data_IF_610388050781
#
_entry.id   IF_610388050781
#
_cell.length_a   1.000
_cell.length_b   1.000
_cell.length_c   1.000
_cell.angle_alpha   90.00
_cell.angle_beta   90.00
_cell.angle_gamma   90.00
#
_symmetry.space_group_name_H-M   'P 1'
#
loop_
_entity.id
_entity.type
_entity.pdbx_description
1 polymer ?
#
# COMPACT_ATOMS: atom_id res chain seq x y z
N UNK A 1 -7.61 25.40 -3.87
CA UNK A 1 -8.78 24.39 -3.96
C UNK A 1 -8.69 23.94 -2.60
N UNK A 2 -9.61 24.27 -1.82
CA UNK A 2 -9.85 23.46 -0.49
C UNK A 2 -10.67 22.13 -0.08
N UNK A 3 -9.86 21.48 0.74
CA UNK A 3 -10.20 20.24 1.36
C UNK A 3 -11.56 20.40 1.30
N UNK A 4 -12.34 21.00 1.46
CA UNK A 4 -13.52 20.75 1.92
C UNK A 4 -14.27 20.39 0.42
N UNK A 5 -13.62 21.32 -0.28
CA UNK A 5 -14.40 20.88 -1.75
C UNK A 5 -14.89 19.06 -2.32
N UNK A 6 -13.64 18.24 -1.52
CA UNK A 6 -13.72 17.32 -1.98
C UNK A 6 -14.75 16.37 -0.49
N UNK A 7 -14.77 16.79 0.59
CA UNK A 7 -15.97 16.27 1.65
C UNK A 7 -17.45 16.13 1.16
N UNK A 8 -18.21 15.27 1.33
CA UNK A 8 -19.33 14.76 1.18
C UNK A 8 -19.78 13.59 2.44
N UNK A 9 -20.48 13.58 2.45
CA UNK A 9 -21.89 12.44 3.13
C UNK A 9 -21.39 11.06 3.11
N UNK A 10 -20.38 10.38 3.91
CA UNK A 10 -20.24 9.20 4.02
C UNK A 10 -21.23 7.96 4.91
N UNK A 11 -22.48 7.73 5.09
CA UNK A 11 -22.62 7.16 5.99
C UNK A 11 -21.71 5.57 6.08
N UNK A 12 -21.70 5.06 7.34
CA UNK A 12 -20.77 4.56 7.68
C UNK A 12 -21.17 2.72 6.87
N UNK A 13 -22.71 2.98 6.87
CA UNK A 13 -22.90 1.62 6.86
C UNK A 13 -22.21 0.75 4.87
N UNK A 14 -21.62 2.32 3.96
CA UNK A 14 -21.46 2.08 2.94
C UNK A 14 -20.20 1.73 2.54
N UNK A 15 -19.53 1.60 3.88
CA UNK A 15 -18.49 0.82 3.64
C UNK A 15 -18.14 -0.40 3.87
N UNK A 16 -17.92 -0.80 3.13
CA UNK A 16 -18.10 -2.23 3.07
C UNK A 16 -16.54 -2.80 4.08
N UNK A 17 -17.02 -3.71 4.93
CA UNK A 17 -16.22 -3.99 5.92
C UNK A 17 -15.26 -5.26 6.13
N UNK A 18 -15.76 -6.25 5.30
CA UNK A 18 -15.45 -7.37 4.58
C UNK A 18 -15.35 -7.74 3.08
N UNK A 19 -13.79 -8.15 2.70
CA UNK A 19 -13.66 -8.42 1.00
C UNK A 19 -14.79 -9.35 0.39
N UNK A 20 -15.40 -9.03 -0.67
CA UNK A 20 -15.97 -10.42 -1.45
C UNK A 20 -15.13 -11.47 -1.59
N UNK A 21 -15.92 -12.49 -1.44
CA UNK A 21 -15.14 -14.28 -1.48
C UNK A 21 -14.27 -14.05 -2.94
N UNK A 22 -15.63 -13.72 -4.28
CA UNK A 22 -14.47 -13.75 -5.21
C UNK A 22 -13.83 -12.08 -5.50
N UNK A 23 -12.83 -11.59 -5.64
CA UNK A 23 -11.90 -10.52 -5.74
C UNK A 23 -12.03 -9.84 -7.41
N UNK A 24 -13.21 -10.73 -8.03
CA UNK A 24 -13.60 -9.62 -9.68
C UNK A 24 -14.85 -9.68 -9.64
N UNK A 25 -15.46 -9.82 -8.09
CA UNK A 25 -17.05 -9.86 -8.58
C UNK A 25 -17.00 -8.73 -8.16
N UNK A 26 -16.48 -7.73 -7.24
CA UNK A 26 -16.73 -5.75 -6.89
C UNK A 26 -17.48 -5.52 -7.94
N UNK A 27 -17.97 -4.60 -7.70
CA UNK A 27 -18.57 -3.35 -8.81
C UNK A 27 -17.54 -2.50 -9.14
N UNK A 28 -17.54 -2.06 -10.52
CA UNK A 28 -16.72 -1.27 -10.98
C UNK A 28 -17.65 -0.21 -11.83
N UNK A 29 -17.24 1.20 -11.60
CA UNK A 29 -17.88 2.27 -11.83
C UNK A 29 -16.97 2.65 -13.20
N UNK A 30 -17.15 2.94 -14.26
CA UNK A 30 -17.22 3.45 -15.38
C UNK A 30 -17.11 4.80 -15.60
N UNK A 31 -16.16 6.21 -15.35
CA UNK A 31 -16.36 7.35 -15.96
C UNK A 31 -15.86 7.42 -17.32
N UNK A 32 -16.43 8.04 -18.27
CA UNK A 32 -15.87 8.89 -19.57
C UNK A 32 -15.23 10.25 -18.97
N UNK A 33 -14.28 10.46 -18.74
CA UNK A 33 -13.79 12.10 -18.30
C UNK A 33 -13.68 12.99 -19.11
N UNK A 34 -14.21 12.73 -20.81
CA UNK A 34 -14.72 13.97 -21.37
C UNK A 34 -16.07 14.10 -21.64
N UNK A 35 -17.06 13.42 -21.38
CA UNK A 35 -18.51 13.29 -21.43
C UNK A 35 -19.23 13.55 -19.92
N UNK A 36 -18.35 13.17 -18.90
CA UNK A 36 -18.76 12.86 -17.28
C UNK A 36 -19.66 11.70 -18.22
N UNK A 37 -19.85 10.68 -18.70
CA UNK A 37 -21.14 9.89 -18.17
C UNK A 37 -20.21 8.56 -17.83
N UNK A 38 -21.30 7.73 -17.00
CA UNK A 38 -20.76 6.87 -16.11
C UNK A 38 -21.87 5.43 -16.11
N UNK A 39 -20.93 4.53 -16.11
CA UNK A 39 -21.95 3.37 -15.99
C UNK A 39 -21.76 2.52 -14.77
N UNK A 40 -22.14 1.42 -14.28
CA UNK A 40 -22.22 0.52 -13.23
C UNK A 40 -21.72 -0.72 -14.12
N UNK A 41 -20.23 -1.35 -13.95
CA UNK A 41 -20.29 -2.71 -14.04
C UNK A 41 -19.78 -3.59 -12.97
N UNK A 42 -19.27 -4.74 -13.44
CA UNK A 42 -18.17 -5.51 -12.12
C UNK A 42 -17.14 -5.78 -12.52
N UNK A 43 -15.91 -5.98 -12.00
CA UNK A 43 -14.69 -5.50 -11.85
C UNK A 43 -14.20 -6.77 -13.03
N UNK A 44 -14.40 -7.92 -13.12
CA UNK A 44 -13.83 -8.84 -13.80
C UNK A 44 -14.14 -8.14 -15.66
N UNK A 45 -15.30 -7.64 -15.80
CA UNK A 45 -15.66 -7.37 -17.32
C UNK A 45 -14.53 -6.04 -17.60
N UNK A 46 -13.77 -5.66 -17.00
CA UNK A 46 -12.73 -4.30 -16.89
C UNK A 46 -11.86 -5.09 -18.14
N UNK A 47 -11.60 -6.31 -18.50
CA UNK A 47 -11.13 -6.69 -20.17
C UNK A 47 -11.91 -6.01 -21.35
N UNK A 48 -13.30 -5.85 -21.12
CA UNK A 48 -13.66 -5.32 -22.57
C UNK A 48 -13.28 -3.82 -22.87
N UNK A 49 -12.97 -3.47 -21.70
CA UNK A 49 -12.23 -1.78 -22.10
C UNK A 49 -10.67 -2.14 -22.23
N UNK A 50 -10.33 -2.64 -22.36
CA UNK A 50 -8.71 -3.28 -22.56
C UNK A 50 -8.98 -3.40 -24.32
N UNK A 51 -7.36 -3.11 -25.06
CA UNK A 51 -7.57 -3.40 -26.17
C UNK A 51 -5.87 -4.17 -26.23
N UNK A 52 -5.72 -5.21 -27.63
CA UNK A 52 -4.13 -5.81 -28.01
C UNK A 52 -3.48 -4.21 -27.74
N UNK A 53 -2.59 -4.49 -27.48
CA UNK A 53 -1.32 -2.94 -27.37
C UNK A 53 -1.24 -2.19 -25.70
N UNK A 54 -2.49 -2.58 -25.28
CA UNK A 54 -2.31 -1.74 -24.17
C UNK A 54 -1.34 -2.23 -23.19
N UNK A 55 -1.01 -1.45 -22.53
CA UNK A 55 -0.03 -2.03 -20.92
C UNK A 55 -0.96 -1.72 -19.45
N UNK A 56 -1.19 -2.18 -18.59
CA UNK A 56 -1.34 -2.28 -17.71
C UNK A 56 -0.26 -2.01 -16.64
N UNK A 57 -0.14 -1.33 -16.03
CA UNK A 57 0.96 -1.02 -14.85
C UNK A 57 0.94 -1.07 -13.35
N UNK A 58 0.98 -2.24 -13.12
CA UNK A 58 0.87 -2.58 -11.95
C UNK A 58 1.91 -2.68 -10.68
N UNK A 59 1.40 -2.13 -9.01
CA UNK A 59 2.52 -1.96 -8.32
C UNK A 59 2.48 -3.40 -7.37
N UNK A 60 3.63 -4.10 -7.61
CA UNK A 60 3.65 -5.41 -7.17
C UNK A 60 4.27 -5.69 -5.26
N UNK A 61 4.37 -4.23 -4.75
CA UNK A 61 4.66 -4.53 -3.36
C UNK A 61 3.90 -5.21 -2.87
N UNK A 62 4.32 -5.71 -1.50
CA UNK A 62 4.01 -6.64 -0.93
C UNK A 62 3.81 -6.39 0.63
N UNK A 63 2.77 -6.32 1.25
CA UNK A 63 2.57 -5.53 2.80
C UNK A 63 3.17 -6.43 3.70
N UNK A 64 3.71 -5.93 4.62
CA UNK A 64 4.60 -6.52 6.00
C UNK A 64 3.20 -6.86 7.11
N UNK A 65 3.00 -7.82 7.59
CA UNK A 65 2.08 -7.99 8.77
C UNK A 65 2.97 -6.87 9.82
N UNK A 66 2.89 -5.34 9.83
CA UNK A 66 3.48 -4.95 10.81
C UNK A 66 2.94 -3.98 11.70
N UNK A 67 1.70 -4.80 12.18
CA UNK A 67 0.92 -4.24 12.90
C UNK A 67 1.38 -5.51 14.20
N UNK A 68 1.91 -4.82 15.49
CA UNK A 68 2.42 -5.93 16.25
C UNK A 68 1.47 -5.59 17.90
N UNK A 69 0.64 -6.75 18.01
CA UNK A 69 -0.32 -6.48 19.41
C UNK A 69 0.82 -6.41 20.50
N UNK A 70 0.98 -6.48 21.82
CA UNK A 70 2.17 -6.84 23.12
C UNK A 70 1.34 -5.99 24.38
N UNK A 71 2.18 -6.53 25.14
CA UNK A 71 1.33 -5.93 26.88
C UNK A 71 3.09 -5.43 27.07
N UNK A 72 2.33 -4.39 27.66
CA UNK A 72 3.98 -3.43 28.25
C UNK A 72 4.32 -4.27 29.35
N UNK A 73 5.48 -4.95 30.05
CA UNK A 73 6.17 -5.74 30.25
C UNK A 73 6.27 -5.38 31.90
N UNK A 74 5.91 -4.43 32.72
CA UNK A 74 5.86 -3.69 34.08
C UNK A 74 4.44 -3.66 34.57
N UNK A 75 3.62 -3.39 33.49
CA UNK A 75 2.46 -2.73 33.79
C UNK A 75 0.98 -4.04 32.89
N UNK A 76 1.69 -5.13 32.51
CA UNK A 76 0.46 -5.88 31.62
C UNK A 76 -0.61 -4.94 30.59
N UNK A 77 -0.18 -3.54 30.62
CA UNK A 77 -1.02 -2.99 29.95
C UNK A 77 -0.89 -2.87 28.34
N UNK A 78 -2.59 -3.45 27.17
CA UNK A 78 -2.61 -3.66 26.56
C UNK A 78 -1.95 -2.14 25.06
N UNK A 79 -0.87 -2.72 23.98
CA UNK A 79 -0.23 -1.81 23.38
C UNK A 79 -0.26 -2.10 22.38
N UNK A 80 0.02 -1.29 21.12
CA UNK A 80 0.38 -1.50 19.28
C UNK A 80 1.34 -0.78 19.30
N UNK A 81 1.78 -1.71 18.49
CA UNK A 81 3.43 -1.03 17.63
C UNK A 81 3.32 -1.15 16.32
N UNK A 82 3.63 -0.53 15.57
CA UNK A 82 3.20 -0.04 14.01
C UNK A 82 4.43 -0.01 13.41
N UNK A 83 4.80 -1.01 12.85
CA UNK A 83 6.30 -0.79 11.86
C UNK A 83 6.51 0.32 10.65
N UNK A 84 7.29 1.39 11.09
CA UNK A 84 6.94 2.29 9.58
C UNK A 84 8.75 1.76 8.74
N UNK A 85 9.44 1.80 9.47
CA UNK A 85 10.99 1.98 8.44
C UNK A 85 11.73 1.21 9.32
N UNK A 86 12.50 0.06 8.93
CA UNK A 86 13.89 -0.46 8.98
C UNK A 86 14.72 0.69 9.49
N UNK A 87 15.41 0.93 10.51
CA UNK A 87 16.85 1.41 10.75
C UNK A 87 18.00 0.81 10.69
N UNK A 88 18.81 0.88 11.66
CA UNK A 88 19.71 0.37 11.67
C UNK A 88 19.64 -0.81 12.26
N UNK A 89 20.14 -2.26 12.25
CA UNK A 89 20.06 -3.70 12.44
C UNK A 89 18.64 -3.85 13.02
N UNK A 90 17.94 -3.95 14.39
CA UNK A 90 16.56 -4.23 14.29
C UNK A 90 16.03 -3.20 15.35
N UNK A 91 16.43 -2.22 14.77
CA UNK A 91 15.72 -0.57 15.42
C UNK A 91 14.80 -0.22 13.88
N UNK A 92 13.64 -0.06 14.72
CA UNK A 92 12.51 0.26 13.67
C UNK A 92 11.90 1.77 13.94
N UNK A 93 11.74 2.72 13.60
CA UNK A 93 10.62 3.50 13.09
C UNK A 93 9.21 2.81 13.59
N UNK A 94 8.64 3.58 14.53
CA UNK A 94 6.92 2.61 14.89
C UNK A 94 6.28 3.97 15.19
N UNK A 95 5.15 4.00 14.59
CA UNK A 95 3.54 4.27 15.68
C UNK A 95 3.75 3.52 16.40
N UNK A 96 3.21 3.98 17.90
CA UNK A 96 2.81 3.20 19.16
C UNK A 96 1.51 3.80 19.66
N UNK A 97 0.50 2.53 19.77
CA UNK A 97 -0.98 3.15 20.82
C UNK A 97 -1.21 2.51 22.34
N UNK A 98 -1.19 2.97 23.09
CA UNK A 98 -1.54 5.07 23.54
C UNK A 98 0.04 4.96 23.31
N UNK A 99 0.27 6.30 23.27
CA UNK A 99 1.56 6.91 22.86
C UNK A 99 2.47 7.24 24.54
N UNK A 100 1.53 7.86 25.16
CA UNK A 100 0.88 8.03 26.43
C UNK A 100 2.02 6.85 27.15
N UNK A 101 1.83 5.76 27.22
CA UNK A 101 2.51 4.51 27.50
C UNK A 101 3.80 4.15 27.37
N UNK A 102 4.12 4.48 26.03
CA UNK A 102 5.27 4.06 25.43
C UNK A 102 6.44 5.47 25.47
N UNK A 103 7.16 5.65 26.19
CA UNK A 103 8.20 6.18 26.31
C UNK A 103 9.19 5.63 26.13
N UNK A 104 10.46 6.42 26.06
CA UNK A 104 11.86 6.12 26.09
C UNK A 104 12.65 4.89 27.20
N UNK A 105 12.59 4.03 27.31
CA UNK A 105 13.04 2.84 28.49
C UNK A 105 11.67 1.81 28.44
N UNK A 106 10.44 1.90 27.74
CA UNK A 106 9.19 0.79 28.10
C UNK A 106 9.92 -0.30 27.71
N UNK A 107 9.29 -1.37 28.10
CA UNK A 107 9.65 -2.34 27.24
C UNK A 107 8.14 -3.20 27.37
N UNK A 108 8.27 -3.78 25.84
CA UNK A 108 7.03 -4.36 25.55
C UNK A 108 7.35 -6.22 25.08
N UNK A 109 6.43 -6.55 25.33
CA UNK A 109 6.05 -8.75 24.95
C UNK A 109 5.08 -8.77 24.44
N UNK A 110 5.17 -9.87 23.21
CA UNK A 110 4.70 -10.33 22.22
C UNK A 110 5.02 -11.89 22.21
N UNK A 111 3.07 -12.02 22.02
CA UNK A 111 3.09 -13.74 22.14
C UNK A 111 3.04 -14.18 23.59
N UNK A 112 3.77 -15.46 23.32
CA UNK A 112 4.60 -16.07 24.22
C UNK A 112 5.82 -15.34 24.97
N UNK A 113 6.48 -14.08 24.19
CA UNK A 113 7.97 -13.93 25.17
C UNK A 113 9.00 -13.86 23.96
N UNK A 114 8.71 -14.98 22.97
CA UNK A 114 9.54 -14.50 21.56
C UNK A 114 10.03 -13.63 20.95
N UNK A 115 9.15 -12.45 20.81
CA UNK A 115 9.42 -11.49 20.84
C UNK A 115 9.37 -10.65 21.73
N UNK A 116 10.94 -9.38 21.83
CA UNK A 116 10.45 -8.34 22.72
C UNK A 116 11.27 -6.87 21.97
N UNK A 117 10.62 -5.91 22.53
CA UNK A 117 10.99 -4.54 22.25
C UNK A 117 11.56 -3.47 23.65
N UNK A 118 12.05 -2.52 23.25
CA UNK A 118 12.11 -1.82 23.66
C UNK A 118 12.08 -0.54 23.42
N UNK A 119 12.01 0.97 23.55
CA UNK A 119 11.41 2.29 23.20
C UNK A 119 12.39 3.13 23.03
N UNK A 120 13.62 3.39 22.69
CA UNK A 120 15.00 3.85 22.56
C UNK A 120 14.56 5.55 22.63
N UNK A 121 13.71 5.78 21.71
CA UNK A 121 13.64 7.25 21.46
C UNK A 121 12.37 7.72 21.06
N UNK A 122 11.82 9.05 21.05
CA UNK A 122 11.04 9.64 20.24
C UNK A 122 11.38 10.52 19.12
N UNK A 123 10.86 10.24 17.74
CA UNK A 123 10.99 10.97 16.70
C UNK A 123 10.55 12.22 16.41
N UNK A 124 10.26 12.71 15.08
CA UNK A 124 9.90 13.40 14.47
C UNK A 124 8.10 12.79 14.24
N UNK A 125 7.06 14.00 14.30
CA UNK A 125 6.01 13.42 14.01
C UNK A 125 4.92 12.54 15.64
N UNK A 126 6.01 12.26 16.50
CA UNK A 126 5.77 11.32 17.16
C UNK A 126 6.09 10.08 17.37
N UNK A 127 6.72 9.47 16.31
CA UNK A 127 7.13 8.19 16.30
C UNK A 127 8.12 7.89 16.76
N UNK A 128 8.35 6.57 17.30
CA UNK A 128 8.88 5.85 17.91
C UNK A 128 10.49 5.34 16.96
N UNK A 129 11.38 5.10 17.63
CA UNK A 129 12.53 4.06 17.53
C UNK A 129 12.44 3.02 18.63
N UNK A 130 12.47 1.97 18.16
CA UNK A 130 12.16 0.57 18.65
C UNK A 130 13.14 -0.47 18.63
N UNK A 131 13.96 -0.86 19.50
CA UNK A 131 14.60 -2.03 19.50
C UNK A 131 14.09 -3.09 19.45
N UNK A 132 13.97 -4.68 18.53
CA UNK A 132 13.60 -5.89 18.82
C UNK A 132 14.53 -6.51 19.12
N UNK A 133 14.62 -7.57 19.55
CA UNK A 133 14.82 -8.81 20.72
C UNK A 133 14.12 -9.76 20.45
N UNK A 134 14.67 -11.07 19.63
CA UNK A 134 14.26 -12.19 18.95
C UNK A 134 15.29 -13.05 18.73
N UNK A 135 15.22 -14.49 18.74
CA UNK A 135 15.46 -15.62 18.44
C UNK A 135 15.32 -16.18 17.23
N UNK A 136 15.94 -16.22 15.93
CA UNK A 136 15.69 -16.67 14.91
C UNK A 136 15.46 -15.66 13.40
N UNK A 137 14.92 -16.11 12.57
CA UNK A 137 14.81 -14.88 11.37
C UNK A 137 13.66 -14.03 11.87
N UNK A 138 13.58 -12.92 11.67
CA UNK A 138 12.72 -11.95 12.21
C UNK A 138 11.72 -11.67 11.10
N UNK A 139 11.76 -12.20 9.53
CA UNK A 139 10.70 -12.22 8.74
C UNK A 139 9.56 -13.41 9.35
N UNK A 140 9.74 -14.81 9.89
CA UNK A 140 9.14 -15.87 10.37
C UNK A 140 8.37 -15.06 12.11
N UNK A 141 9.17 -14.86 12.30
CA UNK A 141 8.74 -13.87 13.65
C UNK A 141 8.01 -13.36 13.25
N UNK A 142 8.10 -12.05 12.49
CA UNK A 142 6.65 -11.25 12.32
C UNK A 142 5.22 -11.76 11.69
N UNK A 143 6.01 -13.00 10.55
CA UNK A 143 5.04 -13.50 10.23
C UNK A 143 3.81 -14.32 11.10
N UNK A 144 4.63 -14.80 12.07
CA UNK A 144 3.86 -15.44 13.60
C UNK A 144 2.80 -14.43 14.13
N UNK A 145 3.55 -13.24 14.29
CA UNK A 145 3.06 -12.28 15.78
C UNK A 145 2.57 -11.04 14.86
N UNK A 146 2.52 -10.93 13.58
CA UNK A 146 1.82 -9.70 13.20
C UNK A 146 1.02 -9.86 12.55
N UNK A 147 -0.11 -8.72 12.64
CA UNK A 147 -1.41 -8.87 12.32
C UNK A 147 -1.32 -7.29 10.60
N UNK A 148 -1.83 -7.79 9.60
CA UNK A 148 -1.92 -6.95 8.29
C UNK A 148 -2.89 -5.51 8.86
N UNK A 149 -1.50 -4.37 9.01
CA UNK A 149 -2.55 -2.86 8.82
C UNK A 149 -3.35 -2.53 7.89
N UNK A 150 -4.66 -2.56 8.26
CA UNK A 150 -5.82 -2.47 7.47
C UNK A 150 -6.05 -0.77 7.85
N UNK A 151 -6.40 -0.48 6.59
CA UNK A 151 -6.93 0.92 7.07
C UNK A 151 -8.04 1.57 7.93
N UNK A 152 -7.98 2.55 8.99
CA UNK A 152 -8.44 2.57 9.73
C UNK A 152 -10.39 3.02 9.99
N UNK A 153 -10.48 2.49 8.46
CA UNK A 153 -12.23 2.41 8.59
C UNK A 153 -12.48 1.21 8.63
N UNK A 154 -11.75 0.05 8.10
CA UNK A 154 -11.83 -1.16 8.17
C UNK A 154 -11.98 -2.08 9.65
N UNK A 155 -12.98 -1.97 10.40
CA UNK A 155 -13.15 -2.41 11.71
C UNK A 155 -13.11 -3.87 12.09
N UNK A 156 -13.52 -5.14 10.96
CA UNK A 156 -13.54 -5.82 11.14
C UNK A 156 -12.22 -6.53 10.95
N UNK A 157 -11.68 -7.79 12.09
CA UNK A 157 -10.45 -8.71 11.81
C UNK A 157 -10.34 -9.20 10.71
N UNK A 158 -9.35 -9.02 10.19
CA UNK A 158 -9.41 -9.91 8.87
C UNK A 158 -8.96 -12.02 8.81
N UNK A 159 -10.36 -12.18 8.39
CA UNK A 159 -9.72 -14.09 8.14
C UNK A 159 -8.83 -14.50 7.52
N UNK A 160 -8.59 -13.90 6.40
CA UNK A 160 -6.95 -14.61 5.78
C UNK A 160 -6.31 -13.49 4.99
N UNK A 161 -4.78 -13.58 6.11
CA UNK A 161 -3.96 -12.32 5.79
C UNK A 161 -3.85 -12.11 4.42
N UNK A 162 -3.90 -13.00 2.96
CA UNK A 162 -3.82 -12.98 1.94
C UNK A 162 -4.94 -12.20 1.27
N UNK A 163 -6.09 -12.08 2.07
CA UNK A 163 -7.14 -11.39 1.23
C UNK A 163 -6.51 -9.59 1.06
N UNK A 164 -5.46 -9.05 1.65
CA UNK A 164 -4.93 -7.54 1.84
C UNK A 164 -3.94 -7.91 1.09
N UNK A 165 -3.55 -8.53 0.03
CA UNK A 165 -2.25 -8.61 -0.44
C UNK A 165 -3.07 -9.13 -2.03
N UNK A 166 -1.99 -8.04 -2.88
CA UNK A 166 -1.97 -8.35 -4.22
C UNK A 166 -2.02 -9.71 -5.19
N UNK A 167 -2.45 -10.74 -5.97
CA UNK A 167 -2.07 -12.03 -6.36
C UNK A 167 -0.54 -11.80 -6.95
N UNK A 168 -0.16 -10.53 -7.16
CA UNK A 168 1.26 -10.37 -7.74
C UNK A 168 1.96 -9.40 -7.53
N UNK A 169 1.85 -9.35 -5.42
CA UNK A 169 2.55 -9.16 -4.69
C UNK A 169 3.65 -9.94 -4.80
N UNK A 170 4.84 -9.23 -4.76
CA UNK A 170 6.61 -10.35 -5.28
C UNK A 170 7.19 -9.07 -4.18
N UNK A 171 7.47 -8.16 -3.37
CA UNK A 171 8.47 -7.16 -3.26
C UNK A 171 8.37 -6.64 -1.88
N UNK A 172 8.25 -7.01 -0.27
CA UNK A 172 8.18 -6.73 1.13
C UNK A 172 8.59 -5.56 1.29
N UNK A 173 7.79 -4.75 1.84
CA UNK A 173 8.54 -3.37 2.73
C UNK A 173 7.31 -2.01 2.69
N UNK A 174 6.05 -2.56 2.36
CA UNK A 174 4.51 -1.58 2.09
C UNK A 174 3.62 -1.81 3.59
N UNK A 175 3.17 -0.62 3.55
CA UNK A 175 2.23 -0.97 4.78
C UNK A 175 1.24 -1.04 4.40
N UNK A 176 0.72 -0.47 3.03
CA UNK A 176 -0.88 -0.65 2.73
C UNK A 176 -0.68 -1.35 1.67
N UNK A 177 -1.60 -1.76 1.35
CA UNK A 177 -1.83 -2.69 0.07
C UNK A 177 -2.58 -1.75 -1.35
N UNK A 178 -1.93 -1.86 -2.59
CA UNK A 178 -2.54 -1.08 -3.45
C UNK A 178 -3.79 -1.73 -3.75
N UNK A 179 -4.49 -1.21 -3.47
CA UNK A 179 -5.96 -1.38 -3.10
C UNK A 179 -6.50 -1.51 -4.93
N UNK A 180 -5.93 -1.04 -5.69
CA UNK A 180 -7.12 -1.20 -7.01
C UNK A 180 -6.78 -2.18 -7.22
N UNK A 181 -5.40 -2.89 -6.90
CA UNK A 181 -4.92 -4.22 -7.30
C UNK A 181 -5.28 -5.60 -6.92
N UNK A 182 -5.85 -5.34 -5.51
CA UNK A 182 -7.04 -6.34 -5.11
C UNK A 182 -7.97 -7.15 -5.52
N UNK A 183 -8.84 -6.48 -7.01
CA UNK A 183 -9.55 -6.85 -7.42
C UNK A 183 -9.29 -7.95 -8.74
N UNK A 184 -8.27 -8.06 -8.93
CA UNK A 184 -7.77 -9.07 -10.04
C UNK A 184 -7.09 -10.28 -9.50
N UNK A 185 -7.37 -11.27 -10.10
CA UNK A 185 -7.32 -12.66 -10.08
C UNK A 185 -6.22 -13.12 -10.87
N UNK A 186 -5.48 -14.36 -10.81
CA UNK A 186 -4.29 -14.72 -11.69
C UNK A 186 -5.24 -14.99 -12.88
N UNK A 187 -6.55 -15.76 -12.87
CA UNK A 187 -6.85 -16.03 -13.99
C UNK A 187 -7.07 -14.68 -15.38
N UNK A 188 -8.15 -13.64 -14.19
CA UNK A 188 -8.51 -12.32 -15.31
C UNK A 188 -6.75 -11.83 -15.74
N UNK A 189 -5.85 -12.20 -15.15
CA UNK A 189 -4.35 -11.55 -15.41
C UNK A 189 -4.37 -12.02 -16.96
N UNK A 190 -3.84 -13.69 -16.72
CA UNK A 190 -3.63 -14.29 -18.15
C UNK A 190 -4.69 -13.94 -19.08
N UNK A 191 -6.04 -14.06 -19.09
CA UNK A 191 -7.14 -13.48 -19.56
C UNK A 191 -6.71 -11.95 -20.82
N UNK A 192 -6.06 -11.30 -19.41
CA UNK A 192 -5.67 -9.59 -20.36
C UNK A 192 -4.48 -10.02 -20.79
N UNK A 193 -3.55 -10.96 -20.96
CA UNK A 193 -2.45 -11.10 -21.50
C UNK A 193 -2.68 -11.88 -22.51
N UNK A 194 -3.47 -12.77 -22.73
CA UNK A 194 -4.21 -13.86 -23.89
C UNK A 194 -4.30 -12.68 -24.95
N UNK A 195 -5.39 -11.44 -24.32
CA UNK A 195 -5.81 -10.40 -25.08
C UNK A 195 -5.11 -9.65 -25.71
N UNK A 196 -3.90 -9.69 -25.41
CA UNK A 196 -2.54 -8.96 -26.26
C UNK A 196 -2.44 -7.80 -25.26
N UNK A 197 -2.97 -7.50 -24.36
CA UNK A 197 -2.40 -6.47 -23.25
C UNK A 197 -1.44 -6.64 -22.55
N UNK A 198 0.29 -6.06 -22.33
CA UNK A 198 1.42 -6.29 -21.73
C UNK A 198 1.23 -5.46 -20.03
N UNK A 199 1.25 -6.59 -19.27
CA UNK A 199 1.52 -6.35 -17.94
C UNK A 199 2.93 -6.04 -16.99
N UNK A 200 3.24 -4.42 -17.14
CA UNK A 200 4.27 -3.83 -16.46
C UNK A 200 4.09 -3.95 -14.76
N UNK A 201 5.46 -4.18 -14.42
CA UNK A 201 4.96 -4.36 -12.46
C UNK A 201 6.15 -3.23 -12.04
N UNK A 202 5.62 -2.69 -11.43
CA UNK A 202 6.83 -1.11 -10.95
C UNK A 202 7.05 -1.74 -8.87
N UNK A 203 7.54 -1.48 -8.71
CA UNK A 203 7.27 -1.10 -7.08
C UNK A 203 7.22 0.31 -6.47
N UNK A 204 6.55 0.57 -5.67
CA UNK A 204 5.96 1.34 -4.78
C UNK A 204 5.61 0.85 -3.16
N UNK A 205 6.57 1.08 -1.92
CA UNK A 205 6.57 0.84 -1.08
C UNK A 205 5.48 1.98 -0.56
N UNK A 206 4.30 1.47 0.12
CA UNK A 206 3.09 2.57 0.47
C UNK A 206 3.90 2.42 2.03
N UNK A 207 3.90 3.95 1.92
CA UNK A 207 4.38 4.49 3.65
C UNK A 207 2.63 4.57 4.37
N UNK A 208 3.04 4.53 5.70
CA UNK A 208 1.20 5.13 6.54
C UNK A 208 1.04 6.32 6.60
N UNK A 209 1.65 7.24 5.62
CA UNK A 209 1.37 8.28 5.56
C UNK A 209 -0.61 8.50 4.85
N UNK A 210 -0.53 7.25 4.22
CA UNK A 210 -1.74 6.96 3.40
C UNK A 210 -2.89 6.86 4.33
N UNK A 211 -2.62 6.55 5.62
CA UNK A 211 -3.76 6.37 6.63
C UNK A 211 -3.96 7.69 7.25
N UNK A 212 -3.09 8.49 7.25
CA UNK A 212 -2.69 10.03 7.74
C UNK A 212 -4.02 11.08 7.15
N UNK A 213 -5.20 11.82 7.98
CA UNK A 213 -6.17 12.41 7.69
C UNK A 213 -5.33 13.82 7.12
N UNK A 214 -5.43 14.25 5.90
CA UNK A 214 -4.91 15.98 5.90
C UNK A 214 -5.46 16.69 6.46
N UNK A 215 -4.83 17.41 6.55
CA UNK A 215 -4.71 18.59 7.86
C UNK A 215 -5.09 19.72 7.60
N UNK A 216 -4.43 20.54 6.21
CA UNK A 216 -4.42 21.89 5.33
C UNK A 216 -5.80 22.30 4.78
N UNK A 217 -5.90 23.35 4.68
CA UNK A 217 -7.13 23.72 4.54
C UNK A 217 -7.08 23.67 2.67
N UNK A 218 -5.76 24.16 2.58
CA UNK A 218 -5.84 24.24 1.12
C UNK A 218 -4.48 23.23 0.57
N UNK A 219 -5.36 22.26 -0.31
CA UNK A 219 -4.46 20.96 -1.36
C UNK A 219 -3.49 21.81 -1.58
N UNK A 220 -2.64 22.55 -1.78
CA UNK A 220 -1.03 22.88 -2.65
C UNK A 220 -0.99 22.87 -1.20
N UNK A 221 -1.04 23.52 0.26
CA UNK A 221 -0.08 23.24 1.39
C UNK A 221 -0.03 21.72 1.87
N UNK A 222 -0.40 20.53 1.23
CA UNK A 222 -0.46 19.19 2.15
C UNK A 222 1.11 18.48 1.22
N UNK A 223 1.74 18.60 2.27
CA UNK A 223 3.19 18.16 1.62
C UNK A 223 2.87 16.30 1.45
N UNK A 224 3.46 15.69 0.17
CA UNK A 224 3.21 14.32 0.21
C UNK A 224 4.37 13.37 1.25
N UNK A 225 4.05 12.65 1.56
CA UNK A 225 4.86 11.64 2.51
C UNK A 225 6.25 11.37 1.11
N UNK A 226 7.19 10.73 1.74
CA UNK A 226 8.26 10.29 0.89
C UNK A 226 8.14 8.76 0.53
N UNK A 227 7.93 8.23 -0.09
CA UNK A 227 7.61 6.78 -0.20
C UNK A 227 8.83 6.34 -1.64
N UNK A 228 9.42 5.14 -0.95
CA UNK A 228 10.51 4.33 -1.84
C UNK A 228 9.82 3.55 -2.92
N UNK A 229 10.36 4.01 -4.77
CA UNK A 229 9.88 3.28 -5.32
C UNK A 229 11.00 2.52 -6.89
N UNK A 230 10.94 1.86 -7.36
CA UNK A 230 11.44 1.28 -8.26
C UNK A 230 10.75 0.83 -9.66
N UNK A 231 11.72 1.15 -10.72
CA UNK A 231 10.98 0.95 -12.20
C UNK A 231 12.40 0.06 -12.48
N UNK A 232 12.13 -1.19 -12.71
CA UNK A 232 13.01 -2.00 -13.98
C UNK A 232 13.16 -1.78 -15.53
N UNK A 233 14.31 -2.45 -16.01
CA UNK A 233 13.81 -2.21 -17.31
C UNK A 233 13.05 -2.42 -18.44
N UNK A 234 12.87 -3.51 -17.96
CA UNK A 234 11.81 -4.50 -18.23
C UNK A 234 10.52 -3.60 -18.16
N UNK A 235 10.52 -3.45 -17.32
CA UNK A 235 8.84 -2.29 -17.04
C UNK A 235 8.83 -0.68 -17.64
N UNK A 236 10.28 -0.82 -17.86
CA UNK A 236 10.49 0.71 -19.24
C UNK A 236 10.52 0.43 -20.09
N UNK A 237 10.92 -0.43 -20.55
CA UNK A 237 10.66 -0.90 -22.24
C UNK A 237 9.48 -1.30 -22.62
N UNK A 238 8.79 -2.32 -21.76
CA UNK A 238 7.66 -1.88 -22.16
C UNK A 238 6.31 -1.08 -22.16
N UNK A 239 6.27 -0.32 -21.25
CA UNK A 239 5.85 1.13 -21.69
C UNK A 239 5.79 2.21 -22.17
N UNK A 240 7.80 2.16 -22.46
CA UNK A 240 8.11 3.04 -23.50
C UNK A 240 7.36 2.43 -25.06
N UNK A 241 7.85 0.95 -25.21
CA UNK A 241 7.39 0.21 -26.60
C UNK A 241 5.84 0.60 -26.76
N UNK A 242 4.97 0.20 -26.00
CA UNK A 242 3.54 0.99 -25.33
C UNK A 242 3.12 1.62 -26.65
N UNK A 243 3.74 3.47 -26.13
CA UNK A 243 3.88 4.40 -26.12
C UNK A 243 3.94 4.85 -27.39
N UNK A 244 5.43 4.25 -27.72
CA UNK A 244 6.08 4.72 -29.45
C UNK A 244 4.54 3.52 -30.58
N UNK A 245 4.12 2.46 -29.89
CA UNK A 245 3.51 1.54 -30.78
C UNK A 245 1.96 2.46 -30.79
N UNK A 246 1.61 3.60 -29.88
CA UNK A 246 0.44 4.27 -29.93
C UNK A 246 -0.91 3.28 -28.88
N UNK A 247 -0.36 2.47 -28.27
CA UNK A 247 -1.01 1.82 -27.54
C UNK A 247 -1.28 2.55 -26.00
N UNK A 248 -2.04 2.20 -25.28
CA UNK A 248 -2.55 3.29 -23.95
C UNK A 248 -1.84 2.45 -22.69
N UNK A 249 -1.20 3.41 -21.65
CA UNK A 249 -0.70 2.66 -20.67
C UNK A 249 -1.85 3.39 -19.64
N UNK A 250 -2.04 1.91 -18.66
CA UNK A 250 -2.80 2.36 -17.88
C UNK A 250 -2.75 1.69 -16.65
N UNK A 251 -2.72 2.90 -15.64
CA UNK A 251 -2.14 2.40 -14.20
C UNK A 251 -3.02 2.00 -13.68
N UNK A 252 -2.49 0.70 -12.67
CA UNK A 252 -3.52 0.10 -11.83
C UNK A 252 -3.61 1.02 -10.23
N UNK A 253 -4.40 1.49 -9.61
CA UNK A 253 -4.34 2.94 -8.95
C UNK A 253 -3.04 3.84 -8.51
N UNK A 254 -3.63 4.92 -7.79
CA UNK A 254 -2.39 5.73 -7.80
C UNK A 254 -1.15 5.76 -7.60
N UNK A 255 -0.81 4.26 -6.89
CA UNK A 255 0.61 4.21 -6.42
C UNK A 255 1.28 3.75 -7.93
N UNK A 256 0.67 3.28 -9.16
CA UNK A 256 1.35 2.90 -10.36
C UNK A 256 1.57 4.18 -10.99
N UNK A 257 0.11 5.13 -10.90
CA UNK A 257 0.43 6.14 -11.21
C UNK A 257 1.70 7.23 -10.75
N UNK A 258 1.66 7.37 -9.57
CA UNK A 258 3.17 7.89 -8.68
C UNK A 258 3.91 7.64 -9.16
N UNK A 259 4.61 6.50 -9.24
CA UNK A 259 5.63 5.27 -9.96
C UNK A 259 6.29 5.84 -11.09
N UNK A 260 5.12 5.72 -12.25
CA UNK A 260 5.95 6.16 -13.62
C UNK A 260 5.83 7.87 -13.68
N UNK A 261 4.86 8.29 -13.21
CA UNK A 261 4.72 10.19 -13.24
C UNK A 261 6.62 10.25 -12.43
N UNK A 262 6.64 9.93 -11.12
CA UNK A 262 7.74 9.82 -10.97
C UNK A 262 9.42 9.34 -11.29
N UNK A 263 9.55 8.55 -12.33
CA UNK A 263 10.48 8.02 -12.68
C UNK A 263 10.32 8.36 -14.38
N UNK A 264 9.33 9.38 -15.05
CA UNK A 264 9.62 9.79 -16.30
C UNK A 264 10.31 10.45 -16.40
N UNK A 265 11.07 11.25 -17.80
CA UNK A 265 11.50 12.05 -17.99
C UNK A 265 10.71 13.56 -18.34
N UNK A 266 11.32 14.65 -18.73
CA UNK A 266 10.37 15.31 -19.71
C UNK A 266 9.62 15.38 -20.95
N UNK A 267 10.55 14.13 -21.26
CA UNK A 267 9.36 13.52 -22.67
C UNK A 267 8.22 12.12 -22.27
N UNK A 268 7.98 12.19 -20.91
CA UNK A 268 7.34 11.77 -20.65
C UNK A 268 8.06 9.25 -20.92
N UNK A 269 9.15 9.03 -21.11
CA UNK A 269 10.20 8.57 -21.71
C UNK A 269 10.83 8.02 -20.15
N UNK A 270 10.48 6.51 -19.67
CA UNK A 270 11.02 5.72 -18.56
C UNK A 270 12.52 5.15 -18.63
N UNK A 271 13.28 4.92 -17.70
CA UNK A 271 14.49 4.35 -17.32
C UNK A 271 14.32 3.70 -16.02
N UNK A 272 15.41 2.67 -16.30
CA UNK A 272 15.43 1.89 -14.90
C UNK A 272 15.95 2.78 -13.98
N UNK A 273 15.06 2.82 -13.13
CA UNK A 273 15.60 3.28 -11.94
C UNK A 273 14.79 3.21 -10.08
N UNK A 274 15.42 3.92 -9.54
CA UNK A 274 15.03 3.49 -7.63
C UNK A 274 15.36 4.84 -7.11
N UNK A 275 14.37 5.27 -6.30
CA UNK A 275 14.50 6.42 -5.54
C UNK A 275 13.29 7.02 -4.59
N UNK A 276 13.15 7.98 -4.06
CA UNK A 276 11.74 8.24 -3.37
C UNK A 276 11.00 9.29 -4.15
N UNK A 277 9.99 9.40 -3.85
CA UNK A 277 9.11 10.19 -4.48
C UNK A 277 7.88 11.02 -3.56
N UNK A 278 7.98 12.71 -3.84
CA UNK A 278 7.37 13.23 -2.92
C UNK A 278 5.78 14.00 -3.59
N UNK A 279 5.99 13.39 -5.36
CA UNK A 279 4.73 13.78 -5.55
C UNK A 279 3.46 13.15 -5.68
#
# INVERSE_FOLDING_TARGET
>A
MKTSDFNFELPQELIAQDPLEDRSSSRLLIVDKKTGEWKHEVFRNIIDYLKPGDCLVLNNTKVLPARLMGTKEDTGASVEILLLKRREGDVWETLVKPGKKLRPGARVVFGDGRLKAEVMDVVEEGNRLVKFYYDGIWEEVLDSLGEMPLPPYITHKLKDKNRYQTVYAKFDGSAAAPTAGLHFTKELLGQIEQKGVKLAYVTLHVGLGTFRPVKVDDVLEHHMHSEYYQVTQEAADLINQTKENGGRVICVGTTSCRTVESAADENGRLEECCGNTEI
#
